data_IF_250914495066
#
_entry.id   IF_250914495066
#
_cell.length_a   1.000
_cell.length_b   1.000
_cell.length_c   1.000
_cell.angle_alpha   90.00
_cell.angle_beta   90.00
_cell.angle_gamma   90.00
#
_symmetry.space_group_name_H-M   'P 1'
#
loop_
_entity.id
_entity.type
_entity.pdbx_description
1 polymer ?
#
# COMPACT_ATOMS: atom_id res chain seq x y z
N UNK A 1 11.57 22.90 -22.86
CA UNK A 1 11.82 22.23 -21.63
C UNK A 1 12.83 21.59 -21.53
N UNK A 2 14.38 22.00 -21.07
CA UNK A 2 15.27 20.68 -21.09
C UNK A 2 15.12 20.21 -19.83
N UNK A 3 15.14 18.72 -20.15
CA UNK A 3 15.83 17.63 -19.16
C UNK A 3 16.79 16.87 -19.17
N UNK A 4 16.98 17.27 -17.98
CA UNK A 4 18.71 16.71 -17.31
C UNK A 4 18.99 15.28 -16.70
N UNK A 5 19.13 14.35 -17.12
CA UNK A 5 19.53 13.01 -16.73
C UNK A 5 20.51 12.90 -15.87
N UNK A 6 20.41 13.36 -14.66
CA UNK A 6 21.26 12.54 -13.19
C UNK A 6 22.09 11.48 -13.52
N UNK A 7 23.16 11.21 -13.91
CA UNK A 7 23.49 9.77 -13.42
C UNK A 7 24.18 10.14 -12.00
N UNK A 8 23.88 9.22 -10.93
CA UNK A 8 23.65 8.82 -9.82
C UNK A 8 25.32 8.10 -9.89
N UNK A 9 25.92 7.54 -8.70
CA UNK A 9 27.67 7.54 -8.49
C UNK A 9 27.98 5.67 -8.64
N UNK A 10 26.90 5.32 -8.60
CA UNK A 10 26.91 3.90 -8.81
C UNK A 10 25.94 3.12 -9.86
N UNK A 11 25.64 3.91 -10.80
CA UNK A 11 25.24 2.74 -12.29
C UNK A 11 23.99 2.33 -12.32
N UNK A 12 23.26 2.64 -10.77
CA UNK A 12 21.93 2.04 -11.04
C UNK A 12 21.48 3.72 -11.23
N UNK A 13 20.25 3.43 -11.90
CA UNK A 13 19.05 4.43 -12.59
C UNK A 13 17.81 4.62 -11.76
N UNK A 14 17.57 5.65 -11.31
CA UNK A 14 16.40 6.18 -10.56
C UNK A 14 15.16 6.37 -11.48
N UNK A 15 14.17 5.67 -11.66
CA UNK A 15 13.15 5.82 -12.47
C UNK A 15 12.16 7.14 -12.07
N UNK A 16 12.71 8.06 -12.19
CA UNK A 16 11.84 9.57 -11.43
C UNK A 16 10.81 10.02 -12.42
N UNK A 17 9.70 9.91 -11.37
CA UNK A 17 8.20 10.27 -11.71
C UNK A 17 7.02 10.48 -12.59
N UNK A 18 6.46 9.38 -12.43
CA UNK A 18 5.13 9.08 -13.32
C UNK A 18 4.28 11.05 -13.50
N UNK A 19 4.30 11.47 -14.99
CA UNK A 19 3.34 12.40 -14.71
C UNK A 19 2.14 11.92 -14.36
N UNK A 20 1.35 12.81 -13.10
CA UNK A 20 0.39 12.19 -12.56
C UNK A 20 -1.20 12.21 -13.44
N UNK A 21 -1.04 12.24 -15.09
CA UNK A 21 -1.94 12.41 -15.94
C UNK A 21 -1.77 10.68 -16.68
N UNK A 22 -1.07 10.17 -16.42
CA UNK A 22 -0.62 8.99 -17.12
C UNK A 22 -0.39 7.48 -16.86
N UNK A 23 -0.64 6.75 -16.39
CA UNK A 23 -0.31 5.58 -15.33
C UNK A 23 1.30 5.21 -16.20
N UNK A 24 1.72 5.82 -17.09
CA UNK A 24 2.66 5.18 -17.64
C UNK A 24 4.52 6.30 -17.86
N UNK A 25 5.57 5.43 -17.66
CA UNK A 25 6.50 6.46 -17.27
C UNK A 25 7.09 6.41 -18.54
N UNK A 26 7.60 7.95 -18.39
CA UNK A 26 8.29 8.61 -19.55
C UNK A 26 9.05 7.56 -21.12
N UNK A 27 9.92 6.73 -20.25
CA UNK A 27 10.18 5.63 -21.19
C UNK A 27 9.20 4.67 -22.30
N UNK A 28 8.24 4.52 -21.79
CA UNK A 28 6.70 3.63 -22.23
C UNK A 28 6.28 4.57 -23.16
N UNK A 29 6.83 5.84 -22.99
CA UNK A 29 5.98 7.06 -23.55
C UNK A 29 7.04 6.64 -24.95
N UNK A 30 8.04 6.98 -24.29
CA UNK A 30 9.03 6.95 -25.78
C UNK A 30 8.98 5.89 -26.38
N UNK A 31 9.26 4.70 -26.22
CA UNK A 31 9.04 3.48 -26.74
C UNK A 31 7.92 3.20 -27.60
N UNK A 32 6.55 3.69 -27.06
CA UNK A 32 5.40 4.00 -28.00
C UNK A 32 5.58 4.29 -29.48
N UNK A 33 5.79 5.84 -29.17
CA UNK A 33 6.15 6.75 -29.68
C UNK A 33 7.46 6.34 -30.74
N UNK A 34 8.19 5.33 -30.65
CA UNK A 34 9.01 5.32 -31.93
C UNK A 34 8.41 3.91 -32.36
N UNK A 35 7.25 3.30 -32.05
CA UNK A 35 6.58 1.88 -32.51
C UNK A 35 6.72 0.84 -32.13
N UNK A 36 7.42 0.70 -30.73
CA UNK A 36 8.47 -0.50 -30.44
C UNK A 36 7.49 -1.07 -29.34
N UNK A 37 7.29 -2.89 -29.82
CA UNK A 37 6.26 -3.55 -28.55
C UNK A 37 7.16 -3.86 -27.42
N UNK A 38 6.76 -3.00 -26.21
CA UNK A 38 7.84 -3.18 -25.23
C UNK A 38 6.60 -4.06 -23.46
N UNK A 39 7.78 -4.32 -22.92
CA UNK A 39 7.02 -4.94 -21.47
C UNK A 39 8.29 -4.37 -20.38
N UNK A 40 7.35 -3.42 -19.37
CA UNK A 40 7.90 -3.05 -18.48
C UNK A 40 6.82 -4.10 -16.87
N UNK A 41 8.01 -4.99 -16.37
CA UNK A 41 7.17 -5.53 -15.35
C UNK A 41 7.05 -4.70 -14.03
N UNK A 42 6.59 -4.33 -13.57
CA UNK A 42 5.56 -3.83 -12.65
C UNK A 42 4.54 -3.99 -11.15
N UNK A 43 5.02 -3.74 -10.15
CA UNK A 43 4.23 -3.78 -9.12
C UNK A 43 3.10 -2.47 -8.51
N UNK A 44 1.97 -3.01 -7.96
CA UNK A 44 1.29 -1.94 -7.82
C UNK A 44 1.71 -1.83 -5.67
N UNK A 45 1.75 -0.80 -5.25
CA UNK A 45 2.31 -0.04 -3.96
C UNK A 45 1.77 0.77 -3.58
N UNK A 46 0.61 0.47 -2.46
CA UNK A 46 0.59 2.02 -1.30
C UNK A 46 1.31 2.43 -0.76
N UNK A 47 1.33 3.87 -1.53
CA UNK A 47 2.50 4.71 -0.38
C UNK A 47 1.44 5.32 0.39
N UNK A 48 1.66 6.10 1.34
CA UNK A 48 1.17 6.30 2.05
C UNK A 48 0.92 8.26 1.89
N UNK A 49 0.28 8.81 1.77
CA UNK A 49 0.19 10.91 1.39
C UNK A 49 1.30 11.14 2.78
N UNK A 50 2.24 11.40 2.54
CA UNK A 50 3.06 12.19 3.49
C UNK A 50 2.29 13.63 4.16
N UNK A 51 1.61 14.80 3.07
CA UNK A 51 0.55 15.38 3.79
C UNK A 51 -0.76 15.09 4.34
N UNK A 52 -1.25 14.01 4.09
CA UNK A 52 -2.72 13.58 4.48
C UNK A 52 -2.88 12.55 4.98
N UNK A 53 -2.41 12.67 6.64
CA UNK A 53 -2.57 11.11 7.79
C UNK A 53 -3.96 10.80 7.26
N UNK A 54 -3.51 9.53 6.82
CA UNK A 54 -4.53 7.95 6.55
C UNK A 54 -4.95 8.23 4.69
N UNK A 55 -4.56 8.87 3.77
CA UNK A 55 -4.91 8.60 2.88
C UNK A 55 -3.62 7.97 2.02
N UNK A 56 -3.73 7.20 1.01
CA UNK A 56 -2.62 5.80 0.39
C UNK A 56 -3.20 6.34 -0.96
N UNK A 57 -1.97 6.34 -1.63
CA UNK A 57 -1.96 6.35 -3.02
C UNK A 57 -1.12 5.13 -4.05
N UNK A 58 -2.12 4.97 -4.87
CA UNK A 58 -1.72 3.63 -5.32
C UNK A 58 -0.60 4.01 -6.18
N UNK A 59 0.62 3.87 -6.41
CA UNK A 59 1.96 3.73 -7.00
C UNK A 59 2.34 3.13 -7.95
N UNK A 60 2.71 2.99 -9.12
CA UNK A 60 3.24 1.71 -9.76
C UNK A 60 5.02 1.77 -9.74
N UNK A 61 5.25 0.38 -9.67
CA UNK A 61 6.84 0.01 -9.08
C UNK A 61 7.16 -0.78 -9.97
N UNK A 62 8.22 -0.08 -10.75
CA UNK A 62 9.68 -1.80 -11.36
C UNK A 62 9.24 -2.64 -11.06
N UNK A 63 9.56 -4.10 -10.97
CA UNK A 63 9.67 -5.14 -10.55
C UNK A 63 11.77 -5.20 -10.60
N UNK A 64 12.02 -5.02 -11.96
CA UNK A 64 13.42 -4.77 -11.67
C UNK A 64 13.80 -3.51 -12.38
N UNK A 65 13.79 -2.16 -11.51
CA UNK A 65 14.55 -1.10 -11.86
C UNK A 65 15.48 -1.13 -13.01
N UNK A 66 15.44 -0.28 -14.06
CA UNK A 66 16.15 -0.25 -15.42
C UNK A 66 16.42 -0.76 -16.27
N UNK A 67 14.76 -2.29 -16.41
CA UNK A 67 14.99 -2.51 -17.43
C UNK A 67 13.73 -2.83 -17.50
N UNK A 68 13.54 -3.21 -19.10
CA UNK A 68 12.44 -2.92 -20.02
C UNK A 68 12.52 -4.29 -20.89
N UNK A 69 11.31 -4.76 -21.05
CA UNK A 69 11.50 -5.54 -22.16
C UNK A 69 10.98 -5.45 -23.67
N UNK A 70 11.61 -6.10 -24.87
CA UNK A 70 11.24 -5.50 -26.12
C UNK A 70 10.90 -6.89 -26.72
N UNK A 71 10.19 -6.56 -27.60
CA UNK A 71 9.83 -7.74 -28.63
C UNK A 71 10.28 -7.35 -29.69
N UNK A 72 10.98 -8.35 -30.79
CA UNK A 72 11.30 -8.45 -32.03
C UNK A 72 11.64 -6.72 -32.21
N UNK A 73 12.67 -6.53 -31.96
CA UNK A 73 13.12 -4.92 -32.69
C UNK A 73 13.43 -5.25 -33.97
N UNK A 74 12.95 -4.05 -34.63
CA UNK A 74 13.23 -3.94 -36.18
C UNK A 74 14.43 -3.72 -36.25
N UNK A 75 15.61 -2.56 -35.55
CA UNK A 75 16.90 -2.49 -35.66
C UNK A 75 17.25 -2.65 -33.87
N UNK A 76 18.30 -2.91 -33.64
CA UNK A 76 18.78 -2.69 -31.94
C UNK A 76 19.34 -1.47 -32.04
N UNK A 77 20.09 -0.12 -33.04
CA UNK A 77 20.19 0.74 -33.23
C UNK A 77 19.79 1.55 -32.84
N UNK A 78 18.24 1.71 -33.44
CA UNK A 78 17.04 2.63 -33.11
C UNK A 78 17.20 2.79 -31.06
N UNK A 79 17.86 1.97 -30.75
CA UNK A 79 17.66 2.21 -29.34
C UNK A 79 18.48 3.34 -28.63
N UNK A 80 19.20 3.82 -29.61
CA UNK A 80 20.36 4.72 -29.36
C UNK A 80 19.94 6.21 -29.14
N UNK A 81 18.77 6.28 -29.80
CA UNK A 81 17.94 7.54 -30.21
C UNK A 81 17.07 7.34 -29.18
N UNK A 82 16.38 6.60 -28.18
CA UNK A 82 15.51 6.52 -27.54
C UNK A 82 15.46 7.54 -26.32
N UNK A 83 14.78 9.05 -25.80
CA UNK A 83 15.44 9.42 -24.75
C UNK A 83 15.30 7.99 -23.78
N UNK A 84 16.65 7.88 -22.51
CA UNK A 84 15.97 7.25 -21.38
C UNK A 84 16.53 5.32 -21.51
N UNK A 85 16.70 5.38 -22.91
CA UNK A 85 17.27 3.69 -23.33
C UNK A 85 18.80 4.45 -23.23
N UNK A 86 19.79 3.87 -22.31
CA UNK A 86 20.95 3.33 -22.05
C UNK A 86 21.85 2.60 -23.67
N UNK A 87 20.93 1.23 -23.86
CA UNK A 87 21.57 0.52 -24.36
C UNK A 87 21.04 -0.55 -24.30
N UNK A 88 21.44 -1.58 -25.31
CA UNK A 88 21.03 -3.27 -25.07
C UNK A 88 21.51 -4.13 -24.41
N UNK A 89 20.93 -4.87 -23.20
CA UNK A 89 21.95 -5.34 -22.60
C UNK A 89 21.93 -7.07 -23.90
N UNK A 90 23.70 -7.63 -23.39
CA UNK A 90 24.01 -8.38 -24.53
C UNK A 90 25.33 -8.73 -24.00
N UNK A 91 25.73 -10.28 -24.91
CA UNK A 91 27.08 -10.63 -24.62
C UNK A 91 27.89 -10.55 -25.96
N UNK A 92 29.28 -10.11 -25.52
CA UNK A 92 30.19 -9.79 -26.69
C UNK A 92 29.53 -9.10 -27.93
N UNK A 93 28.58 -8.51 -27.55
CA UNK A 93 28.39 -7.29 -28.61
C UNK A 93 26.93 -8.31 -29.07
N UNK A 94 26.51 -8.93 -28.54
CA UNK A 94 24.99 -9.86 -28.91
C UNK A 94 24.32 -9.82 -28.32
N UNK A 95 22.92 -8.93 -28.73
CA UNK A 95 21.90 -8.79 -27.77
C UNK A 95 21.13 -10.20 -27.37
N UNK A 96 20.98 -10.08 -25.91
CA UNK A 96 20.74 -11.12 -25.01
C UNK A 96 19.18 -11.14 -25.35
N UNK A 97 19.29 -12.72 -26.18
CA UNK A 97 17.97 -13.20 -25.95
C UNK A 97 16.91 -13.33 -24.52
N UNK A 98 15.79 -13.71 -24.20
CA UNK A 98 15.81 -13.50 -22.91
C UNK A 98 14.33 -15.00 -23.26
N UNK A 99 14.45 -15.77 -23.29
CA UNK A 99 13.40 -17.62 -22.92
C UNK A 99 11.91 -16.94 -22.72
N UNK A 100 10.86 -16.96 -23.47
CA UNK A 100 9.35 -16.57 -23.09
C UNK A 100 8.71 -17.07 -21.66
N UNK A 101 9.52 -18.39 -21.31
CA UNK A 101 9.31 -18.38 -20.08
C UNK A 101 9.10 -17.29 -18.90
N UNK A 102 10.77 -16.76 -19.10
CA UNK A 102 11.32 -15.84 -18.07
C UNK A 102 10.17 -15.05 -18.14
N UNK A 103 9.96 -14.35 -19.09
CA UNK A 103 8.75 -13.23 -19.24
C UNK A 103 7.25 -14.11 -18.72
N UNK A 104 6.89 -14.81 -19.20
CA UNK A 104 5.83 -15.61 -18.63
C UNK A 104 6.08 -15.46 -16.61
N UNK A 105 7.10 -16.52 -16.20
CA UNK A 105 7.56 -15.83 -14.70
C UNK A 105 7.13 -14.03 -14.08
N UNK A 106 7.64 -13.60 -14.73
CA UNK A 106 7.50 -12.38 -14.70
C UNK A 106 5.95 -11.64 -14.29
N UNK A 107 5.32 -12.16 -15.75
CA UNK A 107 4.09 -12.24 -15.37
C UNK A 107 2.98 -12.42 -14.27
N UNK A 108 3.83 -13.94 -14.20
CA UNK A 108 2.87 -14.30 -13.02
C UNK A 108 3.21 -13.54 -11.97
N UNK A 109 4.57 -13.48 -11.31
CA UNK A 109 4.83 -12.76 -10.01
C UNK A 109 4.24 -10.69 -10.04
N UNK A 110 4.01 -10.71 -11.40
CA UNK A 110 3.10 -9.34 -11.51
C UNK A 110 1.62 -9.22 -10.61
N UNK A 111 0.95 -10.92 -11.20
CA UNK A 111 -0.68 -11.06 -11.12
C UNK A 111 -0.55 -11.56 -9.61
N UNK A 112 0.17 -11.87 -8.81
CA UNK A 112 0.56 -12.68 -7.40
C UNK A 112 0.85 -11.87 -6.47
N UNK A 113 1.38 -10.40 -6.38
CA UNK A 113 1.85 -9.06 -6.25
C UNK A 113 0.43 -8.83 -6.42
N UNK A 114 -0.17 -8.49 -7.55
CA UNK A 114 -1.64 -7.59 -7.38
C UNK A 114 -2.66 -8.37 -6.78
N UNK A 115 -2.75 -9.45 -6.28
CA UNK A 115 -3.69 -10.42 -5.38
C UNK A 115 -3.21 -10.05 -4.14
N UNK A 116 -2.27 -10.56 -3.64
CA UNK A 116 -1.16 -9.66 -2.54
C UNK A 116 -1.89 -8.62 -1.66
N UNK A 117 -1.76 -7.44 -2.64
CA UNK A 117 -2.13 -5.84 -2.47
C UNK A 117 -3.43 -6.04 -2.29
N UNK A 118 -4.35 -6.86 -3.00
CA UNK A 118 -5.86 -6.41 -2.94
C UNK A 118 -6.57 -7.16 -1.30
N UNK A 119 -5.97 -8.58 -1.22
CA UNK A 119 -5.92 -9.40 0.05
C UNK A 119 -5.65 -8.24 1.78
N UNK A 120 -4.89 -7.67 1.16
CA UNK A 120 -3.79 -6.25 2.10
C UNK A 120 -5.05 -5.38 2.21
N UNK A 121 -5.51 -4.79 1.09
CA UNK A 121 -6.30 -3.69 1.06
C UNK A 121 -7.51 -3.89 1.90
N UNK A 122 -8.30 -5.40 1.54
CA UNK A 122 -9.26 -5.60 2.10
C UNK A 122 -8.98 -6.29 3.29
N UNK A 123 -8.18 -6.38 4.18
CA UNK A 123 -7.84 -6.68 5.35
C UNK A 123 -7.55 -5.06 6.07
N UNK A 124 -6.81 -4.63 5.19
CA UNK A 124 -6.95 -3.07 6.23
C UNK A 124 -8.35 -2.24 6.51
N UNK A 125 -9.11 -2.29 5.35
CA UNK A 125 -11.01 -1.85 5.31
C UNK A 125 -11.75 -2.57 6.47
N UNK A 126 -11.29 -3.98 6.26
CA UNK A 126 -12.19 -4.69 7.46
C UNK A 126 -11.81 -4.14 9.05
N UNK A 127 -10.21 -4.29 8.95
CA UNK A 127 -9.64 -3.42 10.33
C UNK A 127 -10.44 -2.15 10.52
N UNK A 128 -10.46 -1.36 9.33
CA UNK A 128 -11.08 0.37 9.61
C UNK A 128 -12.45 0.38 9.61
N UNK A 129 -13.48 -0.78 9.23
CA UNK A 129 -14.35 -0.98 9.59
C UNK A 129 -15.23 -1.42 10.91
N UNK A 130 -14.01 -2.45 11.68
CA UNK A 130 -14.45 -2.88 12.91
C UNK A 130 -14.54 -2.27 14.24
N UNK A 131 -14.51 -0.43 14.29
CA UNK A 131 -14.53 -0.02 15.21
C UNK A 131 -14.97 1.14 14.92
N UNK A 132 -15.47 1.60 13.97
CA UNK A 132 -15.65 3.30 14.30
C UNK A 132 -16.21 4.06 15.04
N UNK A 133 -16.60 5.18 15.57
CA UNK A 133 -17.08 5.98 17.06
C UNK A 133 -18.27 5.35 16.42
N UNK A 134 -18.96 5.92 15.63
CA UNK A 134 -20.48 5.97 15.52
C UNK A 134 -20.96 4.42 16.10
N UNK A 135 -19.85 3.38 15.39
CA UNK A 135 -20.26 1.72 15.44
C UNK A 135 -20.29 1.19 17.13
N UNK A 136 -18.96 2.04 17.54
CA UNK A 136 -18.99 1.50 19.30
C UNK A 136 -20.07 2.32 20.25
N UNK A 137 -20.14 3.60 19.39
CA UNK A 137 -21.46 4.38 19.97
C UNK A 137 -23.42 3.68 20.03
N UNK A 138 -23.14 2.85 18.99
CA UNK A 138 -24.28 1.36 18.76
C UNK A 138 -24.71 0.52 19.30
N UNK A 139 -23.07 0.45 19.38
CA UNK A 139 -23.12 -1.40 20.56
C UNK A 139 -22.88 -0.74 22.09
N UNK A 140 -22.64 0.28 22.47
CA UNK A 140 -21.87 0.96 23.75
C UNK A 140 -22.59 2.38 23.75
N UNK A 141 -23.61 2.50 23.60
CA UNK A 141 -24.90 3.65 24.37
C UNK A 141 -24.35 4.48 25.84
N UNK A 142 -24.74 5.61 25.83
CA UNK A 142 -24.20 6.37 26.70
C UNK A 142 -24.98 5.82 27.76
N UNK A 143 -25.26 5.21 29.06
CA UNK A 143 -25.79 5.06 30.10
C UNK A 143 -26.00 3.89 30.25
N UNK A 144 -25.88 3.11 29.28
CA UNK A 144 -26.08 1.28 29.28
C UNK A 144 -24.92 0.89 30.87
N UNK A 145 -25.31 -0.14 31.34
CA UNK A 145 -24.24 -1.18 32.11
C UNK A 145 -23.52 -2.32 31.43
N UNK A 146 -22.08 -2.60 31.78
CA UNK A 146 -21.37 -3.33 31.11
C UNK A 146 -20.57 -3.74 32.28
N UNK A 147 -20.23 -5.26 32.26
CA UNK A 147 -19.38 -5.77 32.97
C UNK A 147 -17.90 -5.88 32.28
N UNK A 148 -17.16 -5.12 33.04
CA UNK A 148 -15.60 -5.37 32.72
C UNK A 148 -15.17 -5.93 33.61
N UNK A 149 -14.19 -6.92 33.12
CA UNK A 149 -13.23 -7.72 33.25
C UNK A 149 -12.18 -7.03 34.02
N UNK A 150 -11.73 -7.17 35.17
CA UNK A 150 -10.59 -5.88 35.58
C UNK A 150 -9.61 -7.39 36.49
N UNK A 151 -8.07 -7.15 35.59
CA UNK A 151 -7.20 -7.68 36.33
C UNK A 151 -6.90 -8.36 37.57
N UNK A 152 -7.10 -7.05 38.52
CA UNK A 152 -6.82 -6.71 40.26
C UNK A 152 -8.37 -6.63 40.72
N UNK A 153 -9.41 -6.90 39.92
CA UNK A 153 -10.55 -6.65 41.21
C UNK A 153 -11.86 -7.81 40.52
N UNK A 154 -11.50 -8.49 39.52
CA UNK A 154 -12.62 -9.59 39.06
C UNK A 154 -13.49 -9.13 37.98
N UNK A 155 -14.49 -9.31 37.51
CA UNK A 155 -16.06 -8.23 37.44
C UNK A 155 -16.42 -7.19 38.36
N UNK A 156 -16.18 -6.52 37.31
CA UNK A 156 -17.02 -4.88 37.83
C UNK A 156 -17.60 -4.33 36.93
N UNK A 157 -19.17 -4.06 37.62
CA UNK A 157 -20.26 -3.68 37.07
C UNK A 157 -19.92 -1.70 37.02
N UNK A 158 -20.05 -1.12 35.51
CA UNK A 158 -19.62 -0.14 35.17
C UNK A 158 -20.85 0.12 34.41
N UNK A 159 -21.41 1.73 34.52
CA UNK A 159 -22.31 2.61 33.80
C UNK A 159 -21.09 3.60 32.63
N UNK A 160 -21.44 2.85 31.41
CA UNK A 160 -20.60 3.69 30.20
C UNK A 160 -21.06 5.43 30.14
N UNK A 161 -19.98 6.54 29.99
CA UNK A 161 -20.66 8.07 30.22
C UNK A 161 -19.84 8.41 29.20
N UNK A 162 -18.96 7.95 28.26
CA UNK A 162 -18.58 8.36 27.06
C UNK A 162 -18.25 7.47 26.11
N UNK A 163 -18.29 7.45 24.86
CA UNK A 163 -17.54 6.18 23.86
C UNK A 163 -16.21 6.93 23.15
N UNK A 164 -15.44 6.87 23.07
CA UNK A 164 -13.96 7.32 22.91
C UNK A 164 -13.73 6.26 21.20
N UNK A 165 -13.67 6.89 20.09
CA UNK A 165 -13.11 6.73 19.16
C UNK A 165 -11.57 6.00 18.86
N UNK A 166 -11.29 5.18 20.31
CA UNK A 166 -9.86 4.65 19.95
C UNK A 166 -10.43 2.95 20.82
N UNK A 167 -11.01 2.86 20.36
CA UNK A 167 -11.53 1.15 20.90
C UNK A 167 -11.75 1.22 22.80
N UNK A 168 -11.80 2.67 23.37
CA UNK A 168 -12.08 2.30 24.42
C UNK A 168 -13.38 3.17 24.75
N UNK A 169 -13.70 2.58 25.71
CA UNK A 169 -14.90 3.44 26.57
C UNK A 169 -15.00 4.14 27.86
N UNK A 170 -14.96 5.37 28.47
CA UNK A 170 -15.04 6.05 29.97
C UNK A 170 -16.31 5.17 30.45
N UNK A 171 -15.89 4.48 31.32
CA UNK A 171 -17.25 4.45 32.28
C UNK A 171 -16.74 4.74 33.93
N UNK A 172 -18.19 4.56 34.62
CA UNK A 172 -17.66 5.11 35.96
C UNK A 172 -18.36 3.72 36.89
N UNK A 173 -17.39 3.08 37.60
CA UNK A 173 -17.68 2.09 38.53
C UNK A 173 -17.67 2.44 39.80
N UNK A 174 -18.70 1.77 40.52
CA UNK A 174 -18.94 2.06 41.91
C UNK A 174 -17.81 0.95 42.38
N UNK A 175 -17.18 1.48 43.59
CA UNK A 175 -16.02 0.76 44.35
C UNK A 175 -16.45 1.26 45.61
N UNK A 176 -15.94 0.23 46.38
CA UNK A 176 -16.18 0.52 47.93
C UNK A 176 -15.81 1.92 48.67
N UNK A 177 -15.08 2.97 48.30
CA UNK A 177 -15.22 3.84 48.62
C UNK A 177 -15.89 4.95 47.26
N UNK A 178 -16.53 4.83 46.91
CA UNK A 178 -17.61 5.50 46.32
C UNK A 178 -17.33 5.32 44.46
N UNK A 179 -17.58 6.12 43.36
CA UNK A 179 -17.52 6.41 42.10
C UNK A 179 -15.86 6.42 41.39
N UNK A 180 -15.68 5.74 40.53
CA UNK A 180 -14.48 6.12 39.65
C UNK A 180 -14.72 5.85 38.34
N UNK A 181 -14.20 6.76 37.92
CA UNK A 181 -14.07 7.14 36.32
C UNK A 181 -13.06 6.27 35.96
N UNK A 182 -13.33 4.75 34.86
CA UNK A 182 -12.36 3.77 34.85
C UNK A 182 -12.76 4.29 32.83
N UNK A 183 -11.65 4.14 32.36
CA UNK A 183 -11.35 3.94 30.53
C UNK A 183 -10.88 2.40 30.34
N UNK A 184 -11.89 1.95 30.13
CA UNK A 184 -11.87 0.68 29.82
C UNK A 184 -11.66 0.24 28.01
N UNK A 185 -11.65 -0.82 27.26
CA UNK A 185 -10.78 -1.22 26.68
C UNK A 185 -12.47 -2.07 26.07
N UNK A 186 -12.69 -1.76 24.78
CA UNK A 186 -14.14 -2.59 24.33
C UNK A 186 -13.69 -4.48 24.49
N UNK A 187 -12.42 -5.09 24.18
CA UNK A 187 -12.15 -6.41 24.63
C UNK A 187 -12.22 -6.80 25.99
N UNK A 188 -12.44 -5.94 27.12
CA UNK A 188 -12.11 -6.50 28.24
C UNK A 188 -14.26 -6.08 28.62
N UNK A 189 -14.84 -6.22 27.97
CA UNK A 189 -16.26 -5.62 27.83
C UNK A 189 -16.99 -6.97 28.05
N UNK A 190 -17.49 -8.27 28.71
CA UNK A 190 -18.32 -9.50 28.46
C UNK A 190 -19.87 -9.18 28.41
N UNK A 191 -20.50 -8.45 29.02
CA UNK A 191 -21.82 -8.27 28.49
C UNK A 191 -22.43 -6.93 29.14
N UNK A 192 -23.14 -6.23 27.95
CA UNK A 192 -23.95 -4.87 27.63
C UNK A 192 -25.24 -5.09 27.79
N UNK A 193 -25.88 -4.62 29.10
CA UNK A 193 -27.15 -4.47 29.41
C UNK A 193 -27.78 -3.03 29.74
#
# INVERSE_FOLDING_TARGET
>A
MRYRGHVGPRGGFRLERYSDETERTAIEAALDDAGIEHYLPTEKREIRQRAHTNKFKDVRHPLIPGYCFVRNPPDFMCFDSIPGVIGVLGIRGEPSIIHPQAIAMLKNAEAENAELLEKQKQKRHEAQKKLTRARASQLYPVGSRIKVQSDLLGIVDARITSVTGRKTVKAVAEFLNGLVDIEVRIDQISDVA
#
